data_IF_348937310717
#
_entry.id   IF_348937310717
#
_cell.length_a   1.000
_cell.length_b   1.000
_cell.length_c   1.000
_cell.angle_alpha   90.00
_cell.angle_beta   90.00
_cell.angle_gamma   90.00
#
_symmetry.space_group_name_H-M   'P 1'
#
loop_
_entity.id
_entity.type
_entity.pdbx_description
1 polymer ?
#
# COMPACT_ATOMS: atom_id res chain seq x y z
N UNK A 1 -10.76 31.53 -9.05
CA UNK A 1 -10.27 31.39 -7.83
C UNK A 1 -9.06 30.68 -7.79
N UNK A 2 -7.75 30.79 -7.25
CA UNK A 2 -6.71 30.30 -6.80
C UNK A 2 -7.11 28.93 -6.15
N UNK A 3 -6.58 28.17 -6.17
CA UNK A 3 -6.51 26.53 -5.36
C UNK A 3 -5.93 26.62 -4.16
N UNK A 4 -6.62 26.39 -2.86
CA UNK A 4 -5.79 26.43 -1.47
C UNK A 4 -4.94 25.28 -1.46
N UNK A 5 -3.75 25.14 -0.93
CA UNK A 5 -2.80 24.39 -0.86
C UNK A 5 -2.43 24.05 1.45
N UNK A 6 -2.84 23.21 1.69
CA UNK A 6 -1.70 23.10 2.99
C UNK A 6 -0.69 21.59 2.65
N UNK A 7 0.60 22.26 3.37
CA UNK A 7 1.97 21.49 2.94
C UNK A 7 1.57 20.64 4.31
N UNK A 8 1.98 19.08 4.47
CA UNK A 8 1.96 18.82 5.41
C UNK A 8 3.01 17.60 5.37
N UNK A 9 4.16 18.48 6.22
CA UNK A 9 5.92 17.59 6.47
C UNK A 9 6.49 18.21 7.75
N UNK A 10 6.97 17.09 8.21
CA UNK A 10 8.29 17.73 9.29
C UNK A 10 9.32 18.23 8.93
N UNK A 11 9.49 18.35 7.73
CA UNK A 11 10.98 18.80 7.50
C UNK A 11 10.80 20.07 7.07
N UNK A 12 10.89 21.42 7.67
CA UNK A 12 10.54 22.52 7.41
C UNK A 12 11.15 23.45 6.28
N UNK A 13 12.15 22.88 5.82
CA UNK A 13 13.30 23.89 4.79
C UNK A 13 12.26 22.76 3.81
N UNK A 14 12.19 21.94 3.75
CA UNK A 14 11.33 21.26 2.30
C UNK A 14 10.02 21.80 2.26
N UNK A 15 9.10 22.06 3.31
CA UNK A 15 7.89 22.94 3.53
C UNK A 15 8.05 24.45 2.89
N UNK A 16 8.75 24.69 3.43
CA UNK A 16 9.25 25.58 2.97
C UNK A 16 9.74 26.66 1.39
N UNK A 17 10.30 25.15 1.18
CA UNK A 17 10.68 25.29 -0.57
C UNK A 17 9.66 25.09 -1.15
N UNK A 18 8.79 24.23 -1.12
CA UNK A 18 7.42 23.80 -1.84
C UNK A 18 6.91 25.17 -1.79
N UNK A 19 6.71 26.01 -0.67
CA UNK A 19 5.50 27.01 -0.64
C UNK A 19 6.28 28.23 -1.42
N UNK A 20 7.65 28.32 -1.54
CA UNK A 20 8.02 28.72 -2.32
C UNK A 20 8.25 28.62 -3.93
N UNK A 21 8.30 27.47 -4.60
CA UNK A 21 7.87 26.84 -5.56
C UNK A 21 6.58 27.14 -5.93
N UNK A 22 5.56 26.67 -5.39
CA UNK A 22 3.72 26.73 -5.45
C UNK A 22 3.73 28.51 -5.49
N UNK A 23 4.06 29.18 -4.84
CA UNK A 23 4.02 30.64 -4.99
C UNK A 23 4.03 31.18 -6.59
N UNK A 24 4.99 30.59 -7.30
CA UNK A 24 5.15 31.35 -8.88
C UNK A 24 4.20 30.31 -9.55
N UNK A 25 3.15 29.40 -9.02
CA UNK A 25 2.01 28.94 -9.61
C UNK A 25 1.17 29.70 -9.93
N UNK A 26 0.42 30.11 -10.95
CA UNK A 26 -0.47 31.50 -11.27
C UNK A 26 -2.40 30.80 -10.44
N UNK A 27 -2.06 29.34 -10.38
CA UNK A 27 -3.61 28.49 -9.93
C UNK A 27 -3.50 27.91 -8.74
N UNK A 28 -2.70 28.32 -7.86
CA UNK A 28 -2.43 27.89 -6.45
C UNK A 28 -2.05 28.81 -5.54
N UNK A 29 -2.16 28.56 -4.30
CA UNK A 29 -1.91 29.44 -2.96
C UNK A 29 -1.80 28.66 -1.81
N UNK A 30 -0.75 28.65 -1.00
CA UNK A 30 -0.31 27.77 -0.13
C UNK A 30 -1.08 28.88 1.29
N UNK A 31 -1.96 27.90 1.77
CA UNK A 31 -2.53 28.59 3.48
C UNK A 31 -1.49 28.57 4.53
N UNK A 32 -1.53 27.76 4.73
CA UNK A 32 -0.31 27.00 5.87
C UNK A 32 0.53 25.69 5.80
N UNK A 33 1.34 25.04 6.74
CA UNK A 33 2.07 24.10 7.20
C UNK A 33 1.39 23.76 8.78
N UNK A 34 1.92 22.41 8.57
CA UNK A 34 1.48 21.16 9.48
C UNK A 34 2.93 20.68 9.59
N UNK A 35 3.44 20.25 10.93
CA UNK A 35 4.94 19.33 10.82
C UNK A 35 3.95 17.86 10.91
N UNK A 36 2.78 17.93 10.85
CA UNK A 36 2.37 16.29 11.01
C UNK A 36 0.54 16.51 11.17
N UNK A 37 0.63 14.69 10.86
CA UNK A 37 -1.34 14.64 10.46
C UNK A 37 -1.96 15.46 12.30
N UNK A 38 -1.62 15.17 12.81
CA UNK A 38 -2.17 15.88 14.34
C UNK A 38 -2.40 17.51 14.49
N UNK A 39 -1.12 17.67 14.15
CA UNK A 39 -1.75 19.80 13.63
C UNK A 39 -2.38 19.91 12.61
N UNK A 40 -2.27 19.10 11.62
CA UNK A 40 -3.41 19.22 10.58
C UNK A 40 -4.73 18.99 10.68
N UNK A 41 -4.90 18.30 11.79
CA UNK A 41 -6.72 17.80 12.10
C UNK A 41 -7.01 18.96 13.54
N UNK A 42 -6.16 19.76 14.27
CA UNK A 42 -6.56 21.04 14.95
C UNK A 42 -6.71 21.76 14.06
N UNK A 43 -5.52 22.15 13.42
CA UNK A 43 -6.01 23.08 12.31
C UNK A 43 -7.50 23.02 11.38
N UNK A 44 -7.72 21.89 11.18
CA UNK A 44 -9.07 21.86 10.23
C UNK A 44 -10.44 21.76 11.04
N UNK A 45 -10.30 21.22 12.49
CA UNK A 45 -11.40 21.34 13.30
C UNK A 45 -11.33 23.24 13.83
N UNK A 46 -10.58 23.90 13.86
CA UNK A 46 -10.43 25.29 14.15
C UNK A 46 -11.28 26.51 12.86
N UNK A 47 -11.61 25.80 11.81
CA UNK A 47 -11.37 26.82 10.36
C UNK A 47 -13.06 26.47 9.98
N UNK A 48 -13.62 27.62 9.56
CA UNK A 48 -14.72 27.24 8.79
C UNK A 48 -14.62 26.84 7.39
N UNK A 49 -13.22 27.02 6.93
CA UNK A 49 -13.04 26.74 5.43
C UNK A 49 -12.03 25.83 5.43
N UNK A 50 -12.60 24.53 4.37
CA UNK A 50 -11.20 23.35 4.16
C UNK A 50 -10.51 24.05 3.24
N UNK A 51 -9.03 23.07 2.93
CA UNK A 51 -8.17 23.60 2.08
C UNK A 51 -9.16 22.57 0.53
N UNK A 52 -8.34 23.17 -0.61
CA UNK A 52 -8.95 22.15 -1.69
C UNK A 52 -7.88 20.86 -1.77
N UNK A 53 -6.39 21.28 -1.76
CA UNK A 53 -5.46 20.10 -1.51
C UNK A 53 -4.52 20.32 -0.54
N UNK A 54 -4.14 19.00 -0.38
CA UNK A 54 -3.01 18.54 0.96
C UNK A 54 -1.84 17.88 0.38
N UNK A 55 -1.10 18.62 0.62
CA UNK A 55 -0.07 18.08 -0.20
C UNK A 55 1.06 17.14 1.06
N UNK A 56 0.78 15.92 1.10
CA UNK A 56 1.31 15.26 2.19
C UNK A 56 2.69 14.42 2.25
N UNK A 57 3.21 14.66 3.36
CA UNK A 57 4.20 13.81 3.42
C UNK A 57 3.94 12.47 4.17
N UNK A 58 4.63 11.39 3.94
CA UNK A 58 4.39 10.11 4.74
C UNK A 58 5.06 9.80 6.03
N UNK A 59 6.66 10.59 6.07
CA UNK A 59 7.51 10.20 6.97
C UNK A 59 7.04 10.66 8.35
N UNK A 60 6.50 11.13 9.15
CA UNK A 60 6.48 12.39 10.13
C UNK A 60 5.84 11.53 11.44
N UNK A 61 6.53 11.87 12.78
CA UNK A 61 6.08 11.82 14.02
C UNK A 61 4.92 12.09 14.56
N UNK A 62 4.42 11.67 15.84
CA UNK A 62 3.28 11.99 15.97
C UNK A 62 1.75 10.56 15.63
N UNK A 63 1.80 11.71 13.83
CA UNK A 63 0.98 10.96 12.93
C UNK A 63 1.49 10.93 11.61
N UNK A 64 1.54 9.78 11.45
CA UNK A 64 2.42 9.58 9.66
C UNK A 64 1.27 10.35 8.59
N UNK A 65 2.05 10.50 7.52
CA UNK A 65 0.91 10.32 6.13
C UNK A 65 0.44 8.77 5.69
N UNK A 66 0.48 7.96 6.48
CA UNK A 66 -0.73 6.82 6.03
C UNK A 66 -1.74 6.99 7.04
N UNK A 67 -1.76 6.94 8.47
CA UNK A 67 -2.86 7.92 9.53
C UNK A 67 -3.76 9.15 9.13
N UNK A 68 -2.65 10.21 8.05
CA UNK A 68 -3.27 11.27 7.91
C UNK A 68 -4.37 11.30 6.50
N UNK A 69 -3.53 10.30 5.81
CA UNK A 69 -4.55 10.63 4.40
C UNK A 69 -5.95 8.99 5.00
N UNK A 70 -5.73 8.73 5.75
CA UNK A 70 -6.79 7.49 6.09
C UNK A 70 -8.01 8.50 6.80
N UNK A 71 -7.27 9.31 7.83
CA UNK A 71 -8.66 10.07 8.63
C UNK A 71 -9.24 11.11 7.57
N UNK A 72 -8.57 11.51 7.10
CA UNK A 72 -9.16 12.83 5.88
C UNK A 72 -9.95 11.84 4.77
N UNK A 73 -9.73 10.41 4.37
CA UNK A 73 -10.51 10.26 3.55
C UNK A 73 -11.87 10.02 4.69
N UNK A 74 -12.26 9.69 5.41
CA UNK A 74 -12.94 9.31 6.65
C UNK A 74 -13.82 10.61 6.60
N UNK A 75 -13.17 11.26 6.83
CA UNK A 75 -13.97 12.78 7.88
C UNK A 75 -13.79 14.40 6.91
N UNK A 76 -12.91 13.97 5.47
CA UNK A 76 -13.23 15.05 5.05
C UNK A 76 -12.88 14.78 3.33
N UNK A 77 -13.74 14.04 2.79
CA UNK A 77 -13.41 13.28 1.05
C UNK A 77 -13.10 14.21 0.23
N UNK A 78 -13.75 15.43 0.36
CA UNK A 78 -13.63 16.65 -0.34
C UNK A 78 -12.32 17.08 -0.91
N UNK A 79 -11.23 16.99 0.22
CA UNK A 79 -10.20 17.34 0.25
C UNK A 79 -8.88 16.52 -0.82
N UNK A 80 -8.65 16.90 -1.69
CA UNK A 80 -7.61 16.00 -2.54
C UNK A 80 -6.08 16.12 -1.56
N UNK A 81 -5.81 14.75 -1.74
CA UNK A 81 -4.33 14.22 -0.84
C UNK A 81 -3.40 13.92 -2.58
N UNK A 82 -2.50 14.91 -2.09
CA UNK A 82 -1.09 14.38 -2.92
C UNK A 82 -0.20 14.09 -2.06
N UNK A 83 0.21 12.88 -2.38
CA UNK A 83 1.62 12.60 -1.38
C UNK A 83 2.76 13.04 -2.12
N UNK A 84 3.67 13.33 -1.19
CA UNK A 84 5.15 13.76 -1.36
C UNK A 84 6.05 13.07 -0.55
N UNK A 85 6.63 11.69 -1.19
CA UNK A 85 7.25 11.18 -0.64
C UNK A 85 8.87 10.83 -0.82
N UNK A 86 10.23 10.81 -0.25
CA UNK A 86 11.16 9.99 -0.54
C UNK A 86 11.69 8.97 -1.18
N UNK A 87 9.88 8.03 -0.98
CA UNK A 87 9.81 6.34 -0.65
C UNK A 87 9.28 6.39 -2.18
N UNK A 88 9.79 5.62 -3.12
CA UNK A 88 9.31 4.95 -4.20
C UNK A 88 9.01 3.13 -4.29
N UNK A 89 9.07 2.74 -3.53
CA UNK A 89 8.22 1.23 -3.08
C UNK A 89 6.93 1.14 -3.11
N UNK A 90 6.95 0.03 -3.81
CA UNK A 90 5.08 -0.51 -4.52
C UNK A 90 4.75 -0.49 -3.54
N UNK A 91 4.84 -1.02 -1.86
CA UNK A 91 3.99 -0.84 -0.91
C UNK A 91 3.81 0.56 -0.09
N UNK A 92 4.16 1.40 -0.06
CA UNK A 92 4.22 2.76 0.20
C UNK A 92 3.44 3.11 -0.91
N UNK A 93 3.44 3.13 -2.00
CA UNK A 93 1.91 3.77 -3.04
C UNK A 93 1.31 2.90 -2.50
N UNK A 94 1.19 1.85 -2.62
CA UNK A 94 -0.25 1.19 -3.03
C UNK A 94 -1.05 1.37 -1.39
N UNK A 95 -0.31 1.21 -0.20
CA UNK A 95 -0.64 1.73 1.26
C UNK A 95 -1.60 2.89 1.00
N UNK A 96 -1.04 3.98 0.56
CA UNK A 96 -1.31 5.29 0.31
C UNK A 96 -2.63 5.77 -0.53
N UNK A 97 -2.56 5.12 -1.45
CA UNK A 97 -3.69 4.92 -2.68
C UNK A 97 -5.26 4.16 -1.77
N UNK A 98 -4.76 3.26 -1.34
CA UNK A 98 -5.63 2.59 -0.32
C UNK A 98 -5.91 3.30 0.81
N UNK A 99 -5.39 3.88 1.43
CA UNK A 99 -5.80 5.18 2.38
C UNK A 99 -6.38 6.76 2.04
N UNK A 100 -6.61 6.50 0.49
CA UNK A 100 -7.36 8.05 -0.14
C UNK A 100 -6.61 8.74 -0.79
N UNK A 101 -5.00 8.61 -1.01
CA UNK A 101 -4.18 9.80 -1.80
C UNK A 101 -4.68 9.79 -3.19
N UNK A 102 -5.31 11.29 -3.72
CA UNK A 102 -5.36 11.37 -5.14
C UNK A 102 -3.68 11.00 -5.80
N UNK A 103 -2.81 11.34 -5.80
CA UNK A 103 -2.02 11.80 -6.21
C UNK A 103 -0.86 10.79 -5.63
N UNK A 104 0.30 10.66 -6.34
CA UNK A 104 2.08 10.43 -5.82
C UNK A 104 3.20 11.26 -6.45
N UNK A 105 3.90 11.86 -5.82
CA UNK A 105 5.06 12.27 -6.24
C UNK A 105 6.35 11.81 -5.47
N UNK A 106 7.43 11.78 -5.70
CA UNK A 106 8.47 12.14 -5.26
C UNK A 106 9.07 13.51 -4.85
N UNK A 107 9.75 13.76 -3.82
CA UNK A 107 10.29 15.11 -3.23
C UNK A 107 11.34 15.62 -4.08
N UNK A 108 12.06 14.43 -4.87
CA UNK A 108 12.90 15.41 -6.11
C UNK A 108 12.75 15.41 -7.66
N UNK A 109 11.02 15.69 -7.60
CA UNK A 109 10.42 16.34 -8.79
C UNK A 109 10.73 16.89 -9.00
N UNK A 110 10.88 17.52 -10.53
CA UNK A 110 11.21 19.02 -10.64
C UNK A 110 10.07 19.83 -10.96
N UNK A 111 10.26 21.29 -10.15
CA UNK A 111 9.01 22.10 -9.97
C UNK A 111 7.58 21.62 -11.16
N UNK A 112 8.33 22.08 -12.60
CA UNK A 112 7.32 21.91 -13.61
C UNK A 112 6.74 20.63 -13.40
N UNK A 113 7.16 19.86 -13.39
CA UNK A 113 6.27 18.38 -12.60
C UNK A 113 4.85 18.61 -11.85
N UNK A 114 5.62 19.02 -10.78
CA UNK A 114 4.93 19.23 -9.24
C UNK A 114 3.77 20.35 -10.06
N UNK A 115 3.49 21.27 -10.57
CA UNK A 115 2.86 22.25 -11.17
C UNK A 115 1.70 21.35 -12.08
N UNK A 116 2.11 20.73 -12.87
CA UNK A 116 1.19 19.39 -13.95
C UNK A 116 0.45 18.86 -13.26
N UNK A 117 1.01 18.03 -12.04
CA UNK A 117 0.67 17.38 -11.64
C UNK A 117 -0.70 17.88 -10.16
N UNK A 118 -0.48 19.00 -9.92
CA UNK A 118 -1.37 19.76 -8.93
C UNK A 118 -2.78 19.78 -9.87
N UNK A 119 -2.33 20.47 -10.96
CA UNK A 119 -3.33 20.53 -12.36
C UNK A 119 -4.05 19.74 -12.74
N UNK A 120 -3.03 18.66 -12.94
CA UNK A 120 -4.79 17.19 -13.26
C UNK A 120 -4.56 16.85 -12.11
N UNK A 121 -4.58 16.91 -10.93
CA UNK A 121 -5.05 16.60 -9.79
C UNK A 121 -6.66 17.38 -9.51
N UNK A 122 -6.44 18.28 -9.83
CA UNK A 122 -7.55 19.47 -10.14
C UNK A 122 -8.85 19.61 -11.09
N UNK A 123 -8.11 19.52 -12.25
CA UNK A 123 -9.01 18.56 -13.48
C UNK A 123 -9.77 17.49 -13.69
N UNK A 124 -8.24 16.29 -13.05
CA UNK A 124 -8.88 14.66 -13.30
C UNK A 124 -9.33 14.28 -12.18
N UNK A 125 -9.07 14.47 -10.51
CA UNK A 125 -9.35 14.10 -9.41
C UNK A 125 -8.26 13.46 -8.66
N UNK A 126 -7.37 13.30 -9.71
CA UNK A 126 -6.19 12.32 -9.55
C UNK A 126 -4.73 12.60 -10.42
N UNK A 127 -3.70 12.22 -10.10
CA UNK A 127 -2.53 12.56 -10.61
C UNK A 127 -1.21 11.40 -10.68
N UNK A 128 -1.13 10.68 -10.91
CA UNK A 128 0.34 9.45 -10.62
C UNK A 128 1.09 8.94 -11.78
N UNK A 129 2.13 9.04 -11.57
CA UNK A 129 3.04 9.38 -12.63
C UNK A 129 3.44 7.81 -12.99
N UNK A 130 3.83 7.64 -14.58
CA UNK A 130 3.76 6.23 -15.29
C UNK A 130 4.13 4.82 -14.16
N UNK A 131 5.16 5.33 -13.72
CA UNK A 131 5.89 4.18 -12.82
C UNK A 131 4.94 3.62 -11.26
N UNK A 132 4.14 4.32 -10.98
CA UNK A 132 3.30 4.52 -9.74
C UNK A 132 2.07 3.75 -10.84
N UNK A 133 1.36 4.18 -11.34
CA UNK A 133 0.13 3.52 -11.97
C UNK A 133 0.42 1.81 -12.48
N UNK A 134 2.00 1.48 -12.73
CA UNK A 134 2.61 0.38 -13.17
C UNK A 134 2.31 -0.27 -11.89
N UNK A 135 3.08 0.12 -11.08
CA UNK A 135 2.81 -0.48 -9.62
C UNK A 135 1.07 -1.02 -9.11
N UNK A 136 0.59 -0.09 -8.92
CA UNK A 136 -1.00 -0.17 -8.76
C UNK A 136 -1.40 -1.12 -9.80
N UNK A 137 -1.45 -1.29 -11.08
CA UNK A 137 -1.83 -1.99 -12.16
C UNK A 137 -1.52 -3.70 -11.90
N UNK A 138 0.16 -3.40 -11.69
CA UNK A 138 0.41 -4.66 -10.95
C UNK A 138 0.03 -5.38 -9.54
N UNK A 139 -0.17 -4.67 -8.98
CA UNK A 139 -0.67 -4.81 -7.81
C UNK A 139 -2.38 -5.24 -7.93
N UNK A 140 -2.93 -4.49 -8.47
CA UNK A 140 -4.43 -5.66 -8.99
C UNK A 140 -4.64 -6.72 -9.73
N UNK A 141 -3.84 -6.73 -10.21
CA UNK A 141 -3.22 -8.67 -11.05
C UNK A 141 -2.92 -9.61 -9.91
N UNK A 142 -2.53 -8.98 -9.25
CA UNK A 142 -1.88 -9.56 -7.81
C UNK A 142 -2.89 -10.17 -7.13
N UNK A 143 -3.60 -8.88 -7.22
CA UNK A 143 -4.84 -8.86 -5.95
C UNK A 143 -5.75 -10.46 -6.93
N UNK A 144 -5.82 -9.95 -7.97
CA UNK A 144 -7.09 -11.01 -8.48
C UNK A 144 -6.45 -12.86 -8.47
N UNK A 145 -4.98 -12.40 -8.43
CA UNK A 145 -4.26 -14.07 -8.37
C UNK A 145 -4.55 -14.44 -6.93
N UNK A 146 -4.83 -13.52 -6.03
CA UNK A 146 -4.74 -13.65 -4.60
C UNK A 146 -6.07 -14.22 -4.44
N UNK A 147 -7.68 -13.67 -5.22
CA UNK A 147 -8.91 -13.85 -5.21
C UNK A 147 -9.16 -15.23 -5.97
N UNK A 148 -8.61 -15.63 -6.27
CA UNK A 148 -8.03 -17.06 -7.22
C UNK A 148 -7.42 -17.92 -6.13
N UNK A 149 -6.69 -17.26 -5.03
CA UNK A 149 -6.09 -18.38 -4.42
C UNK A 149 -6.99 -19.48 -3.65
N UNK A 150 -6.32 -20.36 -4.52
CA UNK A 150 -6.93 -21.96 -3.93
C UNK A 150 -6.72 -21.92 -2.76
N UNK A 151 -8.35 -22.01 -1.66
CA UNK A 151 -8.73 -22.08 -0.54
C UNK A 151 -8.01 -23.52 0.01
N UNK A 152 -6.87 -23.31 0.19
CA UNK A 152 -6.18 -24.42 1.29
C UNK A 152 -6.86 -24.37 2.68
N UNK A 153 -7.38 -25.76 3.18
CA UNK A 153 -7.93 -26.05 4.36
C UNK A 153 -6.21 -25.63 5.42
N UNK A 154 -7.14 -25.52 6.52
CA UNK A 154 -5.41 -25.38 7.78
C UNK A 154 -4.97 -26.39 7.66
N UNK A 155 -5.16 -28.36 7.48
CA UNK A 155 -4.80 -29.44 7.08
C UNK A 155 -3.74 -29.57 5.99
N UNK A 156 -4.12 -28.92 5.10
CA UNK A 156 -3.47 -28.49 3.75
C UNK A 156 -2.54 -28.01 4.09
N UNK A 157 -2.14 -26.96 4.88
CA UNK A 157 -1.65 -26.49 4.95
C UNK A 157 -0.28 -26.94 5.95
N UNK A 158 -0.94 -27.64 6.91
CA UNK A 158 0.42 -28.43 7.54
C UNK A 158 0.67 -29.34 6.70
N UNK A 159 0.04 -30.11 5.85
CA UNK A 159 0.75 -30.98 5.37
C UNK A 159 1.90 -30.34 4.30
N UNK A 160 1.83 -28.85 3.60
CA UNK A 160 2.58 -27.84 2.53
C UNK A 160 4.23 -27.91 4.00
N UNK A 161 3.50 -27.22 4.68
CA UNK A 161 4.92 -27.41 5.58
C UNK A 161 5.86 -28.47 6.26
N UNK A 162 4.92 -29.88 6.14
CA UNK A 162 5.81 -30.90 6.09
C UNK A 162 6.56 -31.46 5.21
N UNK A 163 5.87 -31.46 4.08
CA UNK A 163 6.04 -31.73 2.40
C UNK A 163 7.74 -31.02 2.55
N UNK A 164 8.01 -30.17 2.76
CA UNK A 164 9.72 -29.23 2.62
C UNK A 164 10.60 -30.41 3.17
N UNK A 165 10.17 -30.93 4.52
CA UNK A 165 10.89 -31.63 5.14
C UNK A 165 10.80 -32.90 4.58
N UNK A 166 12.36 -33.59 5.02
CA UNK A 166 12.87 -35.04 4.75
C UNK A 166 11.71 -36.23 4.82
N UNK A 167 10.76 -36.23 5.69
CA UNK A 167 9.58 -36.86 6.02
C UNK A 167 8.70 -37.93 5.65
N UNK A 168 9.00 -39.53 5.84
CA UNK A 168 7.57 -39.80 5.03
C UNK A 168 6.29 -39.63 5.13
N UNK A 169 5.31 -40.22 4.27
CA UNK A 169 4.33 -39.90 4.47
C UNK A 169 3.50 -40.42 6.04
N UNK A 170 4.13 -41.68 6.39
CA UNK A 170 3.96 -41.96 7.43
C UNK A 170 4.23 -40.98 8.47
N UNK A 171 5.24 -40.50 8.46
CA UNK A 171 6.10 -39.84 9.98
C UNK A 171 5.28 -38.08 9.86
N UNK A 172 4.82 -38.14 8.80
CA UNK A 172 3.82 -36.31 8.56
C UNK A 172 2.66 -37.07 8.75
N UNK A 173 1.93 -38.38 8.74
CA UNK A 173 0.95 -38.61 9.56
C UNK A 173 0.83 -38.83 11.04
N UNK A 174 2.20 -39.38 10.83
CA UNK A 174 1.97 -39.38 13.25
C UNK A 174 2.41 -38.18 13.69
N UNK A 175 2.90 -36.90 13.06
CA UNK A 175 2.79 -34.81 13.11
C UNK A 175 1.31 -34.75 12.87
N UNK A 176 1.01 -35.08 11.96
CA UNK A 176 -0.48 -34.15 11.93
C UNK A 176 -1.69 -35.21 12.62
N UNK A 177 -0.95 -36.34 13.59
CA UNK A 177 -2.44 -36.74 14.25
C UNK A 177 -3.37 -37.49 12.89
N UNK A 178 -2.59 -38.16 12.44
CA UNK A 178 -4.22 -38.88 11.33
C UNK A 178 -3.00 -40.15 10.96
N UNK A 179 -4.00 -41.02 9.68
CA UNK A 179 -3.22 -41.92 8.90
C UNK A 179 -2.56 -41.85 7.58
N UNK A 180 -1.40 -42.68 7.15
CA UNK A 180 -0.53 -42.07 6.19
C UNK A 180 -1.84 -41.79 4.94
N UNK A 181 -2.79 -42.70 4.95
CA UNK A 181 -4.08 -42.76 3.69
C UNK A 181 -4.41 -41.23 4.02
N UNK A 182 -4.68 -40.51 4.98
CA UNK A 182 -5.49 -39.52 4.71
C UNK A 182 -4.16 -37.96 4.59
N UNK A 183 -2.66 -38.57 4.63
CA UNK A 183 -1.92 -37.60 3.84
C UNK A 183 -1.82 -37.93 2.49
N UNK A 184 -1.63 -39.02 2.33
CA UNK A 184 -2.03 -39.07 0.50
C UNK A 184 -2.96 -38.24 0.33
N UNK A 185 -4.26 -38.64 0.76
CA UNK A 185 -5.17 -37.76 0.44
C UNK A 185 -5.38 -35.84 0.72
N UNK A 186 -4.26 -35.61 1.06
CA UNK A 186 -3.70 -33.87 1.23
C UNK A 186 -3.18 -33.86 0.17
N UNK A 187 -2.38 -34.77 -0.13
CA UNK A 187 -1.41 -34.81 -1.33
C UNK A 187 -2.29 -34.92 -2.60
N UNK A 188 -3.17 -35.78 -2.47
CA UNK A 188 -4.26 -35.74 -4.48
C UNK A 188 -4.51 -34.83 -4.06
N UNK A 189 -5.38 -33.84 -3.00
CA UNK A 189 -6.24 -32.76 -2.96
C UNK A 189 -5.39 -31.43 -3.52
N UNK A 190 -4.02 -31.48 -2.94
CA UNK A 190 -3.14 -30.20 -3.26
C UNK A 190 -2.80 -30.68 -4.37
N UNK A 191 -2.14 -31.51 -4.97
CA UNK A 191 -2.05 -32.12 -6.73
C UNK A 191 -2.83 -31.14 -7.95
N UNK A 192 -4.20 -31.52 -7.51
CA UNK A 192 -5.42 -31.27 -8.52
C UNK A 192 -5.77 -29.80 -7.91
N UNK A 193 -5.68 -28.88 -6.66
CA UNK A 193 -5.96 -27.72 -6.44
C UNK A 193 -4.67 -26.66 -6.83
N UNK A 194 -3.76 -27.44 -7.00
CA UNK A 194 -2.23 -26.73 -7.11
C UNK A 194 -1.65 -26.72 -8.80
N UNK A 195 -2.76 -27.69 -9.70
CA UNK A 195 -1.79 -28.25 -10.46
C UNK A 195 -0.83 -28.97 -11.00
N UNK A 196 0.20 -29.36 -9.70
CA UNK A 196 1.01 -29.89 -9.74
C UNK A 196 0.99 -31.10 -9.51
N UNK A 197 2.08 -31.78 -9.77
CA UNK A 197 2.29 -33.52 -10.01
C UNK A 197 3.40 -34.16 -9.26
N UNK A 198 4.22 -33.66 -8.32
CA UNK A 198 5.34 -34.48 -7.97
C UNK A 198 5.36 -33.68 -6.34
N UNK A 199 6.00 -34.76 -5.06
CA UNK A 199 6.42 -33.69 -3.89
C UNK A 199 7.05 -32.90 -3.83
N UNK A 200 8.22 -32.43 -4.66
CA UNK A 200 9.07 -31.64 -5.46
C UNK A 200 8.02 -30.14 -5.59
N UNK A 201 7.63 -30.42 -6.20
CA UNK A 201 6.93 -29.69 -6.79
C UNK A 201 5.86 -28.60 -5.50
N UNK A 202 5.45 -29.69 -4.59
CA UNK A 202 4.45 -29.22 -3.56
C UNK A 202 5.81 -28.59 -2.39
N UNK A 203 6.71 -29.04 -2.19
CA UNK A 203 7.82 -28.40 -1.83
C UNK A 203 8.03 -26.43 -1.85
N UNK A 204 8.41 -26.84 -3.51
CA UNK A 204 9.29 -25.72 -3.78
C UNK A 204 7.76 -24.49 -3.71
N UNK A 205 6.41 -24.99 -3.88
CA UNK A 205 5.31 -23.87 -3.87
C UNK A 205 5.08 -23.57 -2.53
N UNK A 206 5.10 -24.23 -1.45
CA UNK A 206 5.62 -24.42 0.34
C UNK A 206 5.92 -23.26 0.37
N UNK A 207 7.64 -23.49 -0.03
CA UNK A 207 9.19 -22.44 0.09
C UNK A 207 8.44 -21.35 -0.51
N UNK A 208 7.95 -21.32 -1.32
CA UNK A 208 7.76 -19.73 -2.77
C UNK A 208 6.24 -19.26 -1.56
N UNK A 209 5.48 -20.02 -0.52
CA UNK A 209 4.50 -19.06 -0.39
C UNK A 209 4.71 -19.05 1.10
N UNK A 210 5.89 -19.28 1.72
CA UNK A 210 6.13 -19.20 3.21
C UNK A 210 5.32 -20.07 4.19
N UNK A 211 4.79 -21.09 3.45
CA UNK A 211 4.72 -22.56 4.50
C UNK A 211 5.81 -22.92 5.28
N UNK A 212 7.09 -22.63 5.48
CA UNK A 212 7.94 -23.44 5.51
C UNK A 212 8.24 -22.66 7.46
N UNK A 213 7.64 -21.25 7.49
CA UNK A 213 7.38 -20.94 8.82
C UNK A 213 6.13 -20.57 9.35
N UNK A 214 5.01 -21.57 9.01
CA UNK A 214 3.56 -22.03 9.38
C UNK A 214 3.80 -22.29 10.69
N UNK A 215 3.46 -21.57 11.83
CA UNK A 215 3.03 -21.98 13.03
C UNK A 215 1.50 -22.20 13.55
N UNK A 216 1.23 -22.80 14.33
CA UNK A 216 0.32 -23.56 14.63
C UNK A 216 -0.58 -22.36 15.68
#
# INVERSE_FOLDING_TARGET
MKKSIVIVDDHVLIAQALKGIITNFEQFEVWYECDNGKVLQQQLASKSTLPDIVLLDISMPVMDGFETAKWLKENHPEILIMTLSMQDDEQSVIKMIKNGSHGYLLKNTHPAELEKALTRLVEDGYYYPDWASRMVFNSLNQDKKQENAIKLSDREKEFLYYSVTEMSYKEIGEKMFCSPRTVESYRDSLFEKLELKTRVGLAVYALKNGFDQWEK
#
